data_IF_125110864733
#
_entry.id   IF_125110864733
#
_cell.length_a   1.000
_cell.length_b   1.000
_cell.length_c   1.000
_cell.angle_alpha   90.00
_cell.angle_beta   90.00
_cell.angle_gamma   90.00
#
_symmetry.space_group_name_H-M   'P 1'
#
loop_
_entity.id
_entity.type
_entity.pdbx_description
1 polymer ?
#
# COMPACT_ATOMS: atom_id res chain seq x y z
N UNK A 1 3.98 -10.56 -43.46
CA UNK A 1 4.15 -11.53 -42.13
C UNK A 1 4.76 -10.17 -41.23
N UNK A 2 4.44 -8.84 -40.35
CA UNK A 2 5.01 -8.39 -39.91
C UNK A 2 4.13 -8.85 -38.71
N UNK A 3 5.17 -9.82 -37.51
CA UNK A 3 4.33 -10.37 -36.41
C UNK A 3 4.43 -9.07 -35.52
N UNK A 4 3.43 -8.54 -34.99
CA UNK A 4 2.93 -7.47 -34.17
C UNK A 4 3.47 -8.37 -32.93
N UNK A 5 4.68 -8.07 -32.45
CA UNK A 5 5.28 -8.50 -31.12
C UNK A 5 4.00 -7.34 -30.00
N UNK A 6 2.91 -7.99 -29.80
CA UNK A 6 2.25 -7.38 -28.21
C UNK A 6 3.26 -6.99 -27.70
N UNK A 7 3.59 -6.28 -27.14
CA UNK A 7 4.23 -5.33 -26.34
C UNK A 7 3.27 -5.82 -24.82
N UNK A 8 4.32 -7.03 -24.45
CA UNK A 8 3.29 -7.58 -23.01
C UNK A 8 3.36 -6.48 -22.09
N UNK A 9 2.03 -5.91 -21.96
CA UNK A 9 1.47 -4.65 -20.76
C UNK A 9 1.93 -5.51 -19.59
N UNK A 10 2.43 -4.91 -18.57
CA UNK A 10 2.66 -5.95 -17.01
C UNK A 10 1.11 -6.01 -16.76
N UNK A 11 1.07 -7.28 -15.60
CA UNK A 11 -0.32 -7.94 -15.80
C UNK A 11 -0.01 -8.60 -15.31
N UNK A 12 -1.53 -9.09 -13.75
CA UNK A 12 -1.26 -9.90 -12.94
C UNK A 12 -1.17 -11.24 -13.46
N UNK A 13 -0.69 -12.17 -12.93
CA UNK A 13 0.00 -13.51 -13.29
C UNK A 13 -0.69 -14.44 -12.16
N UNK A 14 -0.77 -13.91 -11.12
CA UNK A 14 -1.58 -14.96 -10.14
C UNK A 14 -3.02 -14.61 -9.59
N UNK A 15 -3.51 -15.19 -9.10
CA UNK A 15 -4.89 -15.09 -8.53
C UNK A 15 -4.34 -14.47 -6.80
N UNK A 16 -5.42 -13.60 -6.29
CA UNK A 16 -5.37 -13.30 -4.64
C UNK A 16 -5.46 -14.89 -3.84
N UNK A 17 -4.66 -15.04 -2.55
CA UNK A 17 -4.98 -15.93 -1.80
C UNK A 17 -5.83 -15.77 -0.44
N UNK A 18 -7.37 -16.45 -0.78
CA UNK A 18 -8.16 -15.73 -0.62
C UNK A 18 -9.07 -17.26 0.70
N UNK A 19 -8.82 -16.15 1.80
CA UNK A 19 -9.16 -17.25 3.21
C UNK A 19 -10.56 -16.40 4.07
N UNK A 20 -10.63 -16.80 5.22
CA UNK A 20 -11.57 -16.39 6.12
C UNK A 20 -10.77 -15.33 7.07
N UNK A 21 -11.75 -14.58 7.45
CA UNK A 21 -11.81 -13.64 8.73
C UNK A 21 -11.50 -13.84 10.17
N UNK A 22 -11.71 -15.06 10.35
CA UNK A 22 -11.04 -15.64 12.08
C UNK A 22 -10.45 -16.85 11.18
N UNK A 23 -9.11 -16.71 11.06
CA UNK A 23 -7.78 -18.09 10.69
C UNK A 23 -6.48 -17.34 10.61
N UNK A 24 -6.05 -17.91 9.59
CA UNK A 24 -4.49 -17.91 9.09
C UNK A 24 -4.53 -16.57 8.36
N UNK A 25 -3.61 -15.59 7.95
CA UNK A 25 -3.36 -14.50 7.49
C UNK A 25 -3.69 -14.66 6.16
N UNK A 26 -4.51 -14.17 5.28
CA UNK A 26 -4.77 -14.66 3.89
C UNK A 26 -5.68 -13.20 2.95
N UNK A 27 -5.40 -13.40 1.77
CA UNK A 27 -6.10 -12.11 1.30
C UNK A 27 -7.54 -12.11 1.67
N UNK A 28 -8.67 -11.03 2.40
CA UNK A 28 -9.38 -10.76 2.43
C UNK A 28 -10.08 -9.55 2.53
N UNK A 29 -11.63 -9.66 1.88
CA UNK A 29 -12.66 -8.59 2.44
C UNK A 29 -13.92 -9.07 2.87
N UNK A 30 -13.95 -8.77 4.43
CA UNK A 30 -15.19 -8.79 4.91
C UNK A 30 -16.13 -7.39 5.05
N UNK A 31 -17.00 -7.24 4.24
CA UNK A 31 -17.86 -6.48 3.94
C UNK A 31 -17.44 -4.67 2.99
N UNK A 32 -16.45 -5.06 2.96
CA UNK A 32 -15.97 -3.51 2.01
C UNK A 32 -16.64 -3.92 0.66
N UNK A 33 -17.03 -2.66 0.37
CA UNK A 33 -17.70 -2.54 -0.62
C UNK A 33 -16.51 -2.54 -2.17
N UNK A 34 -16.98 -2.63 -3.64
CA UNK A 34 -16.35 -1.91 -4.73
C UNK A 34 -15.44 -0.65 -4.43
N UNK A 35 -14.54 -1.26 -4.59
CA UNK A 35 -13.41 0.31 -4.96
C UNK A 35 -13.93 1.56 -5.26
N UNK A 36 -14.70 1.48 -6.23
CA UNK A 36 -15.63 2.42 -6.99
C UNK A 36 -16.30 2.83 -6.25
N UNK A 37 -16.79 2.68 -4.90
CA UNK A 37 -18.49 3.06 -3.85
C UNK A 37 -17.82 3.69 -3.10
N UNK A 38 -16.49 4.34 -2.80
CA UNK A 38 -15.79 5.45 -2.28
C UNK A 38 -15.58 6.32 -3.01
N UNK A 39 -15.66 7.71 -2.06
CA UNK A 39 -15.31 8.71 -2.81
C UNK A 39 -14.44 9.39 -2.31
N UNK A 40 -13.42 8.96 -1.09
CA UNK A 40 -12.97 9.46 -0.11
C UNK A 40 -11.81 8.28 0.00
N UNK A 41 -10.78 7.94 -0.32
CA UNK A 41 -9.67 7.33 0.17
C UNK A 41 -8.89 7.88 1.08
N UNK A 42 -8.82 7.58 2.26
CA UNK A 42 -7.65 8.47 3.29
C UNK A 42 -6.52 7.08 3.87
N UNK A 43 -5.50 7.50 2.56
CA UNK A 43 -4.10 6.56 3.32
C UNK A 43 -2.62 6.88 3.94
N UNK A 44 -2.46 5.71 4.70
CA UNK A 44 -1.50 6.29 6.23
C UNK A 44 -0.16 5.11 5.32
N UNK A 45 1.12 5.30 5.71
CA UNK A 45 1.70 4.40 5.02
C UNK A 45 3.25 4.78 4.89
N UNK A 46 4.05 4.88 3.98
CA UNK A 46 5.69 4.91 3.43
C UNK A 46 5.67 5.46 2.28
N UNK A 47 6.84 5.47 2.09
CA UNK A 47 7.74 6.00 0.64
C UNK A 47 6.67 4.98 -0.91
N UNK A 48 6.09 4.48 -0.69
CA UNK A 48 5.58 3.50 -1.28
C UNK A 48 4.13 3.98 -1.53
N UNK A 49 3.73 4.96 -0.80
CA UNK A 49 2.64 5.43 -0.53
C UNK A 49 2.73 6.97 -0.80
N UNK A 50 3.47 7.46 -0.95
CA UNK A 50 4.56 9.00 -0.97
C UNK A 50 3.67 9.76 -2.37
N UNK A 51 2.61 10.63 -1.91
CA UNK A 51 1.72 10.89 -3.00
C UNK A 51 2.91 12.42 -3.31
N UNK A 52 3.99 13.00 -2.66
CA UNK A 52 5.07 13.78 -2.64
C UNK A 52 4.29 15.21 -2.20
N UNK A 53 3.45 15.32 -1.37
CA UNK A 53 2.65 15.75 -0.42
C UNK A 53 2.20 15.44 0.98
N UNK A 54 2.14 15.87 1.87
CA UNK A 54 2.07 15.34 2.90
C UNK A 54 1.28 16.34 4.02
N UNK A 55 0.48 17.41 3.50
CA UNK A 55 -0.19 17.94 3.90
C UNK A 55 -1.82 18.10 4.04
N UNK A 56 -1.80 16.79 3.16
CA UNK A 56 -3.83 16.38 2.73
C UNK A 56 -4.11 17.22 1.76
N UNK A 57 -3.46 17.80 1.20
CA UNK A 57 -3.79 18.85 -0.01
C UNK A 57 -3.87 18.18 -1.27
N UNK A 58 -4.56 18.03 -2.58
CA UNK A 58 -4.23 17.65 -3.69
C UNK A 58 -2.59 17.38 -4.22
N UNK A 59 -2.54 16.08 -4.42
CA UNK A 59 -1.22 16.03 -5.31
C UNK A 59 -1.00 16.72 -6.31
N UNK A 60 0.46 16.87 -6.65
CA UNK A 60 0.64 16.95 -7.50
C UNK A 60 0.48 16.24 -8.81
N UNK A 61 0.70 16.43 -10.43
CA UNK A 61 0.31 15.65 -11.36
C UNK A 61 1.92 14.65 -11.10
N UNK A 62 1.70 13.24 -11.35
CA UNK A 62 2.93 12.65 -11.08
C UNK A 62 3.60 12.47 -12.74
N UNK A 63 4.31 13.58 -13.38
CA UNK A 63 5.38 14.15 -13.76
C UNK A 63 6.47 13.67 -13.57
N UNK A 64 7.39 13.37 -14.55
CA UNK A 64 8.47 13.44 -14.59
C UNK A 64 9.54 14.59 -14.63
N UNK A 65 10.48 15.40 -14.20
CA UNK A 65 11.14 16.66 -13.83
C UNK A 65 12.49 16.17 -14.21
N UNK A 66 13.35 15.94 -14.83
CA UNK A 66 14.40 15.35 -15.20
C UNK A 66 15.64 16.96 -14.34
N UNK A 67 16.52 16.16 -13.97
CA UNK A 67 17.13 14.90 -13.62
C UNK A 67 16.70 14.02 -12.69
N UNK A 68 15.35 14.86 -11.56
CA UNK A 68 15.00 14.13 -10.24
C UNK A 68 14.30 12.84 -10.83
N UNK A 69 14.33 11.74 -10.16
CA UNK A 69 13.49 10.34 -10.69
C UNK A 69 12.66 9.98 -9.88
N UNK A 70 11.86 11.27 -9.09
CA UNK A 70 11.06 11.45 -8.46
C UNK A 70 10.06 11.86 -9.23
N UNK A 71 8.62 11.09 -9.78
CA UNK A 71 7.74 11.88 -10.37
C UNK A 71 6.67 12.63 -9.40
N UNK A 72 6.56 13.95 -9.77
CA UNK A 72 5.57 14.69 -8.67
C UNK A 72 5.71 14.32 -7.40
N UNK A 73 7.76 13.93 -6.79
CA UNK A 73 7.64 14.05 -5.71
C UNK A 73 7.64 12.69 -5.25
N UNK A 74 7.13 11.61 -5.86
CA UNK A 74 6.73 10.45 -5.58
C UNK A 74 8.19 9.38 -5.50
N UNK A 75 8.71 8.57 -4.28
CA UNK A 75 9.31 7.39 -4.59
C UNK A 75 8.99 6.49 -6.02
N UNK A 76 8.77 7.03 -7.12
CA UNK A 76 8.31 6.36 -8.80
C UNK A 76 8.52 6.97 -9.79
N UNK A 77 8.28 6.53 -11.01
CA UNK A 77 8.46 7.08 -11.98
C UNK A 77 7.29 7.79 -12.39
N UNK A 78 6.02 7.47 -11.95
CA UNK A 78 4.72 7.55 -12.29
C UNK A 78 3.80 7.44 -11.01
N UNK A 79 2.56 7.54 -11.33
CA UNK A 79 1.72 7.64 -9.97
C UNK A 79 1.92 6.02 -9.14
N UNK A 80 1.23 5.91 -7.99
CA UNK A 80 1.29 5.27 -6.93
C UNK A 80 -0.10 4.21 -7.05
N UNK A 81 -0.27 3.14 -6.05
CA UNK A 81 -1.10 2.78 -6.34
C UNK A 81 -2.04 3.06 -5.34
N UNK A 82 -1.93 3.84 -4.68
CA UNK A 82 -3.02 4.86 -3.69
C UNK A 82 -2.51 6.49 -3.68
N UNK A 83 -2.96 7.27 -2.85
CA UNK A 83 -3.29 8.58 -2.93
C UNK A 83 -2.83 8.84 -1.21
N UNK A 84 -1.45 8.83 -0.58
CA UNK A 84 -1.17 8.88 0.60
C UNK A 84 -0.39 10.06 0.95
N UNK A 85 -0.03 9.80 2.08
CA UNK A 85 0.71 10.90 2.53
C UNK A 85 1.96 9.99 3.24
N UNK A 86 3.47 10.14 3.54
CA UNK A 86 4.68 9.50 4.20
C UNK A 86 4.30 9.38 5.92
N UNK A 87 4.72 8.28 6.28
CA UNK A 87 6.41 8.08 6.87
C UNK A 87 5.74 6.48 7.58
N UNK A 88 6.54 5.63 7.35
CA UNK A 88 6.40 4.42 8.50
C UNK A 88 6.93 4.61 9.91
N UNK A 89 6.98 4.85 10.84
CA UNK A 89 6.77 4.27 11.49
C UNK A 89 5.88 4.01 12.65
N UNK A 90 5.18 2.87 13.36
CA UNK A 90 4.07 2.78 14.06
C UNK A 90 3.56 4.00 15.10
N UNK A 91 4.81 4.09 15.99
CA UNK A 91 5.22 5.07 16.56
C UNK A 91 6.69 5.11 16.85
N UNK A 92 7.36 6.43 16.69
CA UNK A 92 8.69 6.50 16.61
C UNK A 92 9.23 6.57 17.51
N UNK A 93 8.64 6.88 18.28
CA UNK A 93 8.78 7.36 19.60
C UNK A 93 9.10 5.66 20.72
N UNK A 94 8.74 4.69 20.15
CA UNK A 94 9.25 2.92 20.60
C UNK A 94 10.40 2.73 20.22
N UNK A 95 11.16 3.38 19.29
CA UNK A 95 12.43 2.50 18.82
C UNK A 95 13.72 3.90 19.16
N UNK A 96 14.10 4.01 20.29
CA UNK A 96 14.89 5.31 20.64
C UNK A 96 16.44 5.08 20.15
N UNK A 97 16.50 3.56 19.26
CA UNK A 97 17.83 3.67 19.12
C UNK A 97 17.68 3.67 17.43
N UNK A 98 16.98 4.42 16.61
CA UNK A 98 16.68 4.53 15.34
C UNK A 98 16.55 6.00 15.59
N UNK A 99 17.39 6.43 14.77
CA UNK A 99 17.37 7.83 14.55
C UNK A 99 16.45 8.25 13.02
N UNK A 100 15.33 8.70 12.84
CA UNK A 100 14.12 8.80 11.71
C UNK A 100 14.57 10.78 11.27
N UNK A 101 15.07 10.32 10.25
CA UNK A 101 15.14 11.65 9.45
C UNK A 101 13.72 12.30 9.68
N UNK A 102 13.00 11.82 9.62
CA UNK A 102 11.11 11.85 8.91
C UNK A 102 10.39 11.31 10.57
N UNK A 103 9.83 12.11 11.17
CA UNK A 103 9.12 11.51 12.86
C UNK A 103 8.04 11.63 12.51
N UNK A 104 6.76 11.18 11.56
CA UNK A 104 5.94 11.36 11.23
C UNK A 104 5.24 10.08 11.26
N UNK A 105 4.96 9.43 12.26
CA UNK A 105 4.33 7.82 12.05
C UNK A 105 3.31 7.59 12.17
N UNK A 106 2.59 6.32 11.76
CA UNK A 106 1.09 6.60 12.06
C UNK A 106 0.35 7.24 13.32
N UNK A 107 1.13 7.17 14.40
CA UNK A 107 0.13 8.20 15.22
C UNK A 107 0.07 9.41 15.10
N UNK A 108 1.06 9.87 14.55
CA UNK A 108 1.37 10.92 14.01
C UNK A 108 0.55 11.66 12.58
N UNK A 109 0.53 10.64 12.00
CA UNK A 109 -0.50 11.06 10.12
C UNK A 109 -2.11 10.61 11.06
N UNK A 110 -2.93 9.87 11.74
CA UNK A 110 -3.88 8.99 12.38
C UNK A 110 -4.21 10.87 13.18
N UNK A 111 -3.36 11.51 14.32
CA UNK A 111 -3.69 12.66 14.73
C UNK A 111 -4.06 13.43 14.26
N UNK A 112 -3.25 13.97 13.04
CA UNK A 112 -3.08 15.00 11.97
C UNK A 112 -4.85 14.54 11.66
N UNK A 113 -5.66 13.46 10.97
CA UNK A 113 -6.73 13.47 10.41
C UNK A 113 -7.90 13.37 11.05
N UNK A 114 -7.67 12.53 12.01
CA UNK A 114 -8.59 13.06 13.42
C UNK A 114 -8.68 14.87 13.71
N UNK A 115 -7.59 15.15 14.10
CA UNK A 115 -7.90 16.61 14.34
C UNK A 115 -8.33 17.48 13.12
N UNK A 116 -7.96 17.41 12.27
CA UNK A 116 -8.61 17.85 11.17
C UNK A 116 -9.90 18.45 11.14
N UNK A 117 -10.00 19.46 10.60
CA UNK A 117 -11.62 20.46 11.08
C UNK A 117 -12.26 19.80 9.97
N UNK A 118 -12.05 19.24 8.49
CA UNK A 118 -12.95 18.84 7.27
C UNK A 118 -12.44 17.20 7.53
N UNK A 119 -13.77 16.13 8.03
CA UNK A 119 -13.51 15.13 8.34
C UNK A 119 -14.22 14.31 7.06
N UNK A 120 -13.32 13.50 6.53
CA UNK A 120 -14.27 12.51 5.98
C UNK A 120 -15.59 11.65 6.53
N UNK A 121 -16.76 11.54 5.59
CA UNK A 121 -17.69 11.06 5.87
C UNK A 121 -17.42 9.35 5.84
N UNK A 122 -17.63 8.71 6.75
CA UNK A 122 -17.41 7.63 7.45
C UNK A 122 -17.85 6.53 6.11
N UNK A 123 -19.36 6.78 6.03
CA UNK A 123 -19.94 5.47 5.31
C UNK A 123 -19.17 5.34 4.05
N UNK A 124 -18.33 6.63 2.96
CA UNK A 124 -18.23 6.34 1.65
C UNK A 124 -16.38 6.51 1.57
N UNK A 125 -15.95 6.91 2.56
CA UNK A 125 -14.40 6.69 2.81
C UNK A 125 -13.68 5.65 2.85
N UNK A 126 -13.18 5.02 2.73
CA UNK A 126 -11.92 3.69 3.03
C UNK A 126 -10.80 4.33 3.65
N UNK A 127 -10.83 4.15 4.40
CA UNK A 127 -9.28 4.48 5.16
C UNK A 127 -8.06 2.91 5.22
N UNK A 128 -7.14 3.50 3.89
CA UNK A 128 -6.06 2.16 4.29
C UNK A 128 -5.12 2.55 5.22
N UNK A 129 -4.31 1.39 5.26
CA UNK A 129 -2.96 1.42 6.43
C UNK A 129 -2.20 0.39 5.59
N UNK A 130 -0.69 1.14 5.41
CA UNK A 130 0.05 0.35 4.68
C UNK A 130 0.78 0.17 5.47
N UNK A 131 1.30 -1.27 6.03
CA UNK A 131 2.02 -1.91 6.98
C UNK A 131 3.11 -2.45 6.72
N UNK A 132 4.51 -2.28 7.14
CA UNK A 132 5.35 -3.29 6.40
C UNK A 132 7.00 -3.28 7.63
N UNK A 133 6.95 -2.21 9.00
CA UNK A 133 8.17 -2.78 9.93
C UNK A 133 7.73 -3.49 10.76
N UNK A 134 8.74 -4.31 10.21
CA UNK A 134 8.25 -5.73 12.39
C UNK A 134 9.26 -4.71 13.39
N UNK A 135 8.28 -4.32 14.30
CA UNK A 135 9.16 -3.78 15.61
C UNK A 135 8.22 -4.12 16.52
N UNK A 136 8.49 -4.37 17.67
CA UNK A 136 7.98 -4.73 19.19
C UNK A 136 6.86 -3.64 19.21
N UNK A 137 5.83 -4.30 19.30
CA UNK A 137 4.15 -4.14 19.19
C UNK A 137 3.59 -3.37 17.98
N UNK A 138 4.45 -3.09 17.22
CA UNK A 138 3.64 -3.01 15.98
C UNK A 138 1.96 -3.25 15.37
N UNK A 139 1.75 -4.39 15.68
CA UNK A 139 0.36 -5.09 15.49
C UNK A 139 -0.28 -4.03 16.51
N UNK A 140 -0.32 -4.36 18.05
CA UNK A 140 -1.06 -3.90 18.98
C UNK A 140 -1.22 -1.97 18.81
N UNK A 141 0.05 -1.29 18.39
CA UNK A 141 -0.23 -0.23 17.79
C UNK A 141 -1.03 -0.19 16.47
N UNK A 142 -0.85 -0.24 15.44
CA UNK A 142 -2.23 -0.33 14.30
C UNK A 142 -3.22 -1.12 14.99
N UNK A 143 -3.52 -1.91 15.58
CA UNK A 143 -4.66 -2.31 16.02
C UNK A 143 -5.54 -0.91 16.95
N UNK A 144 -4.22 -0.52 17.91
CA UNK A 144 -5.06 0.76 19.06
C UNK A 144 -5.56 2.26 17.63
N UNK A 145 -4.63 2.28 16.89
CA UNK A 145 -5.08 3.50 16.14
C UNK A 145 -6.34 3.43 15.04
N UNK A 146 -6.43 1.97 14.86
CA UNK A 146 -7.80 1.53 14.28
C UNK A 146 -8.37 1.59 14.98
N UNK A 147 -8.28 1.32 16.28
CA UNK A 147 -9.98 1.17 17.38
C UNK A 147 -9.76 2.69 17.45
N UNK A 148 -9.30 3.35 17.63
CA UNK A 148 -9.39 5.15 17.89
C UNK A 148 -10.05 5.67 16.78
N UNK A 149 -9.57 5.03 15.49
CA UNK A 149 -10.94 5.81 13.91
C UNK A 149 -11.74 5.25 14.18
N UNK A 150 -12.46 4.03 14.58
CA UNK A 150 -13.63 3.47 14.44
C UNK A 150 -14.42 4.25 15.67
N UNK A 151 -13.96 4.91 16.47
CA UNK A 151 -14.89 5.62 17.68
C UNK A 151 -14.96 7.30 16.84
N UNK A 152 -15.39 8.44 18.09
CA UNK A 152 -15.39 9.63 17.83
C UNK A 152 -14.38 10.31 17.32
N UNK A 153 -13.60 11.17 16.67
CA UNK A 153 -14.86 11.88 16.10
C UNK A 153 -15.08 11.55 14.52
N UNK A 154 -14.39 10.22 13.95
CA UNK A 154 -13.95 9.68 12.91
C UNK A 154 -15.31 8.63 12.19
N UNK A 155 -15.61 7.94 13.51
CA UNK A 155 -16.63 6.63 13.05
C UNK A 155 -15.81 5.96 11.69
N UNK A 156 -14.65 5.38 11.58
CA UNK A 156 -14.71 5.06 10.71
C UNK A 156 -14.88 3.66 10.64
N UNK A 157 -15.34 3.27 8.96
CA UNK A 157 -16.14 2.24 8.84
C UNK A 157 -15.63 0.88 8.08
N UNK A 158 -14.94 1.77 7.00
CA UNK A 158 -14.42 0.72 6.36
C UNK A 158 -12.76 0.87 6.51
N UNK A 159 -12.32 -0.32 6.74
CA UNK A 159 -10.56 -0.23 6.81
C UNK A 159 -10.00 -1.83 6.13
N UNK A 160 -8.99 -0.93 5.15
CA UNK A 160 -8.31 -1.89 4.46
C UNK A 160 -6.83 -1.51 5.17
N UNK A 161 -5.66 -2.73 5.36
CA UNK A 161 -4.86 -2.92 5.89
C UNK A 161 -3.91 -3.74 4.54
N UNK A 162 -3.03 -2.96 4.03
CA UNK A 162 -2.46 -3.59 3.44
C UNK A 162 -0.56 -4.56 4.19
N UNK A 163 -0.19 -5.30 3.68
CA UNK A 163 0.80 -5.42 3.90
C UNK A 163 2.07 -5.08 2.84
N UNK A 164 3.49 -4.46 3.41
CA UNK A 164 4.60 -4.48 2.65
C UNK A 164 5.64 -5.23 2.27
N UNK A 165 4.67 -6.51 1.55
CA UNK A 165 5.24 -7.14 0.55
C UNK A 165 5.92 -8.52 1.45
N UNK A 166 5.28 -8.76 2.60
CA UNK A 166 5.84 -10.19 3.22
C UNK A 166 6.85 -9.78 4.64
N UNK A 167 7.22 -8.24 5.18
CA UNK A 167 7.86 -7.93 6.00
C UNK A 167 6.98 -7.93 7.31
N UNK A 168 7.31 -9.62 8.14
CA UNK A 168 7.36 -8.99 9.72
C UNK A 168 6.27 -9.41 9.93
N UNK A 169 6.89 -10.44 11.19
CA UNK A 169 5.89 -11.26 12.01
C UNK A 169 4.65 -10.71 12.72
N UNK A 170 4.42 -9.35 12.63
CA UNK A 170 3.20 -8.74 13.19
C UNK A 170 1.63 -9.05 12.80
N UNK A 171 1.98 -10.09 11.36
CA UNK A 171 0.42 -9.99 10.33
C UNK A 171 -0.76 -10.87 11.26
N UNK A 172 -0.44 -11.77 11.43
CA UNK A 172 -1.13 -12.57 12.14
C UNK A 172 -2.27 -11.92 13.22
N UNK A 173 -1.38 -10.89 14.08
CA UNK A 173 -2.13 -10.12 15.01
C UNK A 173 -2.40 -9.43 14.70
N UNK A 174 -2.35 -8.38 13.77
CA UNK A 174 -3.04 -7.63 12.78
C UNK A 174 -4.36 -8.27 12.39
N UNK A 175 -4.26 -9.14 11.93
CA UNK A 175 -5.13 -9.70 11.21
C UNK A 175 -6.32 -10.45 11.89
N UNK A 176 -5.92 -11.07 13.51
CA UNK A 176 -7.06 -10.94 14.18
C UNK A 176 -7.64 -9.77 15.01
N UNK A 177 -6.91 -8.72 15.13
CA UNK A 177 -7.38 -7.65 14.93
C UNK A 177 -8.53 -7.17 14.52
N UNK A 178 -8.21 -7.40 13.12
CA UNK A 178 -9.32 -6.82 12.39
C UNK A 178 -10.60 -7.56 12.68
N UNK A 179 -10.17 -9.03 12.82
CA UNK A 179 -11.64 -9.62 13.20
C UNK A 179 -12.52 -9.12 14.24
N UNK A 180 -11.44 -8.48 15.51
CA UNK A 180 -12.18 -7.67 16.65
C UNK A 180 -12.83 -6.64 15.98
N UNK A 181 -12.62 -5.60 14.99
CA UNK A 181 -12.96 -4.42 14.58
C UNK A 181 -14.14 -4.54 13.48
N UNK A 182 -14.46 -5.92 13.28
CA UNK A 182 -15.12 -6.64 12.22
C UNK A 182 -16.40 -6.86 13.49
N UNK A 183 -15.98 -7.66 14.65
CA UNK A 183 -17.40 -8.21 15.22
C UNK A 183 -17.75 -7.71 16.33
N UNK A 184 -17.00 -6.49 16.92
CA UNK A 184 -17.17 -5.78 17.94
C UNK A 184 -17.46 -4.22 17.83
N UNK A 185 -16.72 -3.57 16.90
CA UNK A 185 -17.54 -2.42 16.37
C UNK A 185 -18.12 -1.90 14.72
N UNK A 186 -18.64 -3.63 14.22
CA UNK A 186 -18.73 -2.92 13.04
C UNK A 186 -18.35 -2.69 11.72
N UNK A 187 -17.15 -2.52 11.44
CA UNK A 187 -16.19 -2.36 10.80
C UNK A 187 -16.14 -2.97 10.11
N UNK A 188 -16.53 -2.69 8.24
CA UNK A 188 -16.12 -3.39 7.94
C UNK A 188 -14.44 -3.37 7.15
N UNK A 189 -13.78 -4.75 7.06
CA UNK A 189 -12.44 -4.60 7.19
C UNK A 189 -11.75 -5.70 5.88
N UNK A 190 -10.66 -5.35 5.59
CA UNK A 190 -9.96 -6.22 4.55
C UNK A 190 -8.36 -6.44 4.89
N UNK A 191 -7.85 -7.23 4.49
CA UNK A 191 -6.88 -7.46 4.40
C UNK A 191 -5.77 -7.68 2.52
N UNK A 192 -4.87 -7.34 2.54
CA UNK A 192 -3.99 -8.00 1.38
C UNK A 192 -2.91 -7.94 1.67
N UNK A 193 -2.57 -8.74 1.70
CA UNK A 193 -0.60 -9.93 2.45
C UNK A 193 -0.10 -9.81 0.34
N UNK A 194 0.59 -8.66 0.01
CA UNK A 194 1.26 -8.17 -0.46
C UNK A 194 2.72 -9.09 -0.79
N UNK A 195 2.58 -9.60 -0.32
CA UNK A 195 4.18 -10.58 -0.22
C UNK A 195 3.67 -12.22 -1.03
N UNK A 196 2.28 -12.30 -1.51
CA UNK A 196 2.14 -13.63 -2.29
C UNK A 196 2.86 -12.90 -3.66
N UNK A 197 2.10 -11.20 -3.83
CA UNK A 197 2.98 -10.57 -4.86
C UNK A 197 4.46 -10.65 -5.29
N UNK A 198 4.78 -10.10 -4.23
CA UNK A 198 6.24 -10.04 -4.31
C UNK A 198 7.11 -11.54 -4.57
N UNK A 199 6.55 -12.43 -3.36
CA UNK A 199 6.58 -14.03 -3.88
C UNK A 199 6.54 -14.15 -5.70
N UNK A 200 5.62 -14.04 -5.64
CA UNK A 200 5.34 -14.44 -7.05
C UNK A 200 6.27 -14.26 -8.22
N UNK A 201 6.56 -12.73 -7.87
CA UNK A 201 7.35 -11.85 -9.08
C UNK A 201 8.77 -11.81 -8.73
N UNK A 202 9.07 -12.08 -6.95
CA UNK A 202 10.32 -11.96 -7.28
C UNK A 202 11.23 -14.04 -7.24
N UNK A 203 10.06 -14.26 -7.32
CA UNK A 203 10.55 -16.02 -7.16
C UNK A 203 10.59 -16.85 -8.43
N UNK A 204 10.82 -17.82 -8.73
CA UNK A 204 11.35 -18.75 -10.10
C UNK A 204 9.36 -19.10 -10.54
N UNK A 205 8.73 -19.26 -10.03
CA UNK A 205 7.10 -19.43 -10.00
C UNK A 205 5.86 -18.95 -9.69
N UNK A 206 5.31 -18.19 -10.43
CA UNK A 206 5.86 -17.69 -12.35
C UNK A 206 6.69 -16.84 -12.37
N UNK A 207 7.77 -16.07 -11.67
CA UNK A 207 8.73 -15.12 -11.70
C UNK A 207 8.03 -14.03 -12.62
N UNK A 208 9.04 -12.95 -12.38
CA UNK A 208 8.73 -11.63 -13.06
C UNK A 208 8.23 -11.58 -14.61
N UNK A 209 9.15 -12.41 -15.16
CA UNK A 209 8.51 -12.71 -17.09
C UNK A 209 7.29 -12.86 -16.87
N UNK A 210 6.57 -13.53 -16.15
CA UNK A 210 5.20 -14.01 -16.06
C UNK A 210 4.15 -13.09 -16.20
N UNK A 211 4.48 -11.90 -15.41
CA UNK A 211 4.40 -11.08 -15.27
C UNK A 211 4.29 -9.95 -16.24
N UNK A 212 4.84 -10.18 -17.29
CA UNK A 212 5.24 -9.10 -18.30
C UNK A 212 6.70 -7.86 -18.12
N UNK A 213 7.29 -8.41 -16.54
CA UNK A 213 9.04 -7.75 -16.55
C UNK A 213 9.64 -7.83 -17.60
N UNK A 214 10.49 -7.10 -17.68
CA UNK A 214 11.88 -7.59 -18.24
C UNK A 214 13.32 -8.16 -17.41
N UNK A 215 12.57 -6.98 -16.22
CA UNK A 215 13.98 -7.16 -15.56
C UNK A 215 12.79 -7.09 -14.04
N UNK A 216 13.35 -7.56 -12.95
CA UNK A 216 13.22 -7.36 -11.37
C UNK A 216 13.47 -6.44 -10.60
N UNK A 217 14.72 -6.20 -11.13
CA UNK A 217 15.55 -5.17 -10.75
C UNK A 217 15.10 -3.63 -10.87
N UNK A 218 15.95 -2.69 -10.11
CA UNK A 218 15.80 -1.29 -10.28
C UNK A 218 16.11 -0.98 -12.05
N UNK A 219 15.54 0.23 -12.42
CA UNK A 219 15.74 0.97 -13.39
C UNK A 219 16.60 1.99 -13.27
N UNK A 220 16.96 2.85 -12.31
CA UNK A 220 17.79 3.88 -11.66
C UNK A 220 18.70 3.34 -10.97
N UNK A 221 19.62 4.07 -11.06
CA UNK A 221 21.20 3.72 -9.36
C UNK A 221 20.57 4.15 -8.25
N UNK A 222 19.81 5.53 -8.43
CA UNK A 222 19.61 6.59 -6.46
C UNK A 222 18.37 6.44 -6.89
N UNK A 223 17.89 7.24 -5.93
CA UNK A 223 16.76 8.29 -5.80
C UNK A 223 17.27 9.50 -5.98
N UNK A 224 18.55 10.05 -6.36
CA UNK A 224 19.13 11.56 -6.89
C UNK A 224 19.05 11.97 -8.08
N UNK A 225 19.27 10.92 -8.90
CA UNK A 225 19.43 11.14 -10.26
C UNK A 225 18.51 10.14 -11.62
N UNK A 226 18.19 10.42 -12.27
CA UNK A 226 17.55 9.54 -13.62
C UNK A 226 18.71 9.31 -14.60
N UNK A 227 20.45 9.89 -14.10
CA UNK A 227 21.64 9.48 -15.33
C UNK A 227 21.74 7.93 -14.51
N UNK A 228 21.97 7.15 -16.32
CA UNK A 228 21.91 5.52 -15.86
C UNK A 228 20.88 4.96 -15.89
N UNK A 229 19.79 5.77 -15.62
CA UNK A 229 18.32 5.00 -15.71
C UNK A 229 18.14 3.99 -17.27
N UNK A 230 17.24 3.19 -16.98
CA UNK A 230 17.27 2.26 -18.16
C UNK A 230 16.13 2.91 -18.97
N UNK A 231 15.94 2.06 -20.16
CA UNK A 231 15.02 2.75 -21.35
C UNK A 231 13.34 2.81 -21.51
N UNK A 232 13.21 1.68 -20.75
CA UNK A 232 11.61 1.47 -20.68
C UNK A 232 11.46 1.28 -19.07
N UNK A 233 11.34 2.14 -18.04
CA UNK A 233 10.83 1.72 -16.62
C UNK A 233 9.68 1.25 -16.47
N UNK A 234 8.87 1.33 -16.92
CA UNK A 234 7.33 0.50 -16.94
C UNK A 234 7.49 -0.71 -17.35
N UNK A 235 9.00 -1.29 -17.88
CA UNK A 235 8.89 -2.87 -18.31
C UNK A 235 9.90 -3.74 -16.84
N UNK A 236 10.19 -2.71 -15.56
CA UNK A 236 11.02 -3.11 -13.96
C UNK A 236 10.10 -2.90 -13.35
N UNK A 237 10.55 -3.96 -12.46
CA UNK A 237 9.75 -4.07 -11.18
C UNK A 237 9.57 -2.69 -10.28
N UNK A 238 11.12 -2.48 -10.06
CA UNK A 238 11.33 -1.09 -9.11
C UNK A 238 12.07 -0.56 -10.63
N UNK A 239 11.56 0.78 -9.79
CA UNK A 239 11.92 2.02 -10.63
C UNK A 239 13.04 2.25 -9.91
N UNK A 240 13.00 2.89 -8.35
CA UNK A 240 14.10 3.31 -7.75
C UNK A 240 14.72 1.95 -7.22
N UNK A 241 15.59 2.08 -6.70
CA UNK A 241 16.21 0.95 -5.67
C UNK A 241 15.57 0.80 -4.68
N UNK A 242 14.69 -0.33 -4.17
CA UNK A 242 13.79 -0.98 -3.44
C UNK A 242 12.66 0.44 -3.39
N UNK A 243 12.14 0.44 -4.46
CA UNK A 243 10.50 1.26 -4.76
C UNK A 243 10.15 1.04 -5.84
N UNK A 244 8.74 0.54 -6.12
CA UNK A 244 8.17 -0.05 -7.33
C UNK A 244 7.69 0.88 -8.41
N UNK A 245 7.92 0.87 -9.31
CA UNK A 245 7.55 1.31 -10.79
C UNK A 245 6.13 1.75 -10.99
N UNK A 246 6.00 2.47 -12.01
CA UNK A 246 4.47 2.86 -11.71
C UNK A 246 3.65 1.70 -12.00
N UNK A 247 4.53 0.48 -13.15
CA UNK A 247 3.87 0.22 -13.96
C UNK A 247 3.51 -1.19 -13.16
N UNK A 248 4.26 -1.26 -11.28
CA UNK A 248 4.28 -2.35 -10.81
C UNK A 248 2.81 -1.40 -9.18
N UNK A 249 2.87 -0.57 -8.86
CA UNK A 249 1.83 0.59 -8.66
C UNK A 249 1.09 -0.03 -9.23
N UNK A 250 0.77 0.46 -10.40
CA UNK A 250 -0.60 -0.18 -11.12
C UNK A 250 -1.09 -1.91 -11.17
N UNK A 251 0.40 -2.31 -11.05
CA UNK A 251 0.06 -4.22 -10.63
C UNK A 251 -0.69 -4.84 -9.14
N UNK A 252 -0.29 -3.87 -8.06
CA UNK A 252 -0.55 -3.42 -6.86
C UNK A 252 -1.88 -3.34 -6.61
N UNK A 253 -2.42 -2.25 -7.41
CA UNK A 253 -3.58 -1.66 -7.19
C UNK A 253 -4.57 -3.05 -7.97
N UNK A 254 -4.46 -2.91 -9.40
CA UNK A 254 -5.22 -5.05 -9.65
C UNK A 254 -5.43 -5.91 -9.03
N UNK A 255 -3.97 -6.36 -8.11
CA UNK A 255 -4.02 -7.38 -7.08
C UNK A 255 -5.07 -6.74 -5.74
N UNK A 256 -5.17 -5.70 -5.34
CA UNK A 256 -5.76 -5.28 -4.37
C UNK A 256 -7.28 -4.92 -4.83
N UNK A 257 -7.70 -4.68 -6.15
CA UNK A 257 -9.12 -4.97 -6.69
C UNK A 257 -9.03 -6.28 -7.07
N UNK A 258 -8.51 -7.26 -7.57
CA UNK A 258 -9.00 -8.72 -7.61
C UNK A 258 -9.11 -9.47 -5.84
N UNK A 259 -8.39 -8.39 -4.65
CA UNK A 259 -8.46 -9.32 -3.53
C UNK A 259 -10.20 -8.90 -3.15
N UNK A 260 -10.69 -7.43 -3.31
CA UNK A 260 -12.26 -7.05 -3.15
C UNK A 260 -13.22 -7.59 -3.98
N UNK A 261 -12.82 -8.09 -5.36
CA UNK A 261 -13.62 -9.21 -6.19
C UNK A 261 -14.15 -10.36 -5.66
N UNK A 262 -12.65 -10.96 -5.33
CA UNK A 262 -12.88 -12.23 -5.01
C UNK A 262 -12.86 -12.78 -3.99
N UNK A 263 -12.21 -12.44 -2.95
CA UNK A 263 -11.87 -12.52 -1.54
C UNK A 263 -12.80 -12.47 -0.47
N UNK A 264 -14.47 -12.41 -1.17
CA UNK A 264 -15.31 -11.89 -0.15
C UNK A 264 -15.61 -12.98 0.82
N UNK A 265 -16.10 -12.11 2.07
CA UNK A 265 -16.17 -13.23 3.00
C UNK A 265 -17.44 -12.82 3.82
N UNK A 266 -18.24 -14.02 3.97
CA UNK A 266 -19.71 -14.24 4.13
C UNK A 266 -19.67 -15.15 5.61
#
# INVERSE_FOLDING_TARGET
MYSSLSLIAVQLAIEPSCGALFGTVSDLNAGLGSLSSYSTIVAFGDGYTDGGKEDGSTLAAAVQDLPNPKAGGRLSNGPLWDYAVTATVVDHTQYPAYIFSDTRDFVYQNNYVISGRNKPTADDTLYIVFVGMDFPNTASNVIYELLLMTDSPLFAKNILVVDNYGRGNYKQSVFDGLGTLYSKRGANVGFVDLGNLWAAVLGTNPGCEAFGYVSAGACTVDDTTTEGQCDNPDETFYYIPNYPSAATHRLMADYIEAVFEQCQWS
#
